data_IF_538613404797
#
_entry.id   IF_538613404797
#
_cell.length_a   1.000
_cell.length_b   1.000
_cell.length_c   1.000
_cell.angle_alpha   90.00
_cell.angle_beta   90.00
_cell.angle_gamma   90.00
#
_symmetry.space_group_name_H-M   'P 1'
#
loop_
_entity.id
_entity.type
_entity.pdbx_description
1 polymer ?
#
# COMPACT_ATOMS: atom_id res chain seq x y z
N UNK A 1 -7.37 -2.04 7.30
CA UNK A 1 -7.37 -2.88 5.39
C UNK A 1 -7.33 -4.19 6.02
N UNK A 2 -7.96 -5.08 5.58
CA UNK A 2 -8.47 -5.95 5.61
C UNK A 2 -7.63 -7.15 6.07
N UNK A 3 -6.55 -7.17 5.01
CA UNK A 3 -5.09 -8.06 5.60
C UNK A 3 -4.50 -7.99 6.13
N UNK A 4 -4.71 -7.18 6.75
CA UNK A 4 -3.67 -6.44 7.68
C UNK A 4 -4.33 -6.97 9.20
N UNK A 5 -5.78 -6.71 9.51
CA UNK A 5 -6.18 -7.03 10.48
C UNK A 5 -6.44 -8.51 10.68
N UNK A 6 -6.39 -9.68 9.47
CA UNK A 6 -6.36 -11.02 8.98
C UNK A 6 -4.98 -11.17 9.93
N UNK A 7 -3.85 -11.16 9.30
CA UNK A 7 -2.13 -11.20 9.98
C UNK A 7 -2.48 -11.26 11.29
N UNK A 8 -3.17 -9.56 11.81
CA UNK A 8 -2.66 -9.44 13.43
C UNK A 8 -3.52 -10.56 14.02
N UNK A 9 -4.37 -10.70 13.64
CA UNK A 9 -5.27 -11.85 14.52
C UNK A 9 -4.98 -13.22 14.30
N UNK A 10 -4.64 -13.72 13.25
CA UNK A 10 -3.39 -14.92 13.10
C UNK A 10 -2.38 -14.83 13.62
N UNK A 11 -2.02 -13.94 14.25
CA UNK A 11 -0.50 -13.66 14.84
C UNK A 11 -0.54 -13.26 16.44
N UNK A 12 -1.46 -13.22 16.71
CA UNK A 12 -2.40 -12.41 18.04
C UNK A 12 -1.01 -10.88 18.34
N UNK A 13 -1.47 -10.53 17.71
CA UNK A 13 -0.96 -8.71 17.23
C UNK A 13 -2.13 -7.92 17.70
N UNK A 14 -1.77 -7.19 18.82
CA UNK A 14 -2.70 -6.43 19.61
C UNK A 14 -2.58 -4.78 18.77
N UNK A 15 -3.11 -4.12 17.53
CA UNK A 15 -3.09 -3.40 17.12
C UNK A 15 -4.30 -2.22 17.57
N UNK A 16 -3.83 -1.05 18.71
CA UNK A 16 -4.86 -0.33 18.67
C UNK A 16 -4.90 0.34 17.59
N UNK A 17 -4.30 1.04 16.59
CA UNK A 17 -5.21 1.62 15.57
C UNK A 17 -4.30 1.49 14.35
N UNK A 18 -4.94 1.29 13.27
CA UNK A 18 -4.48 1.43 12.07
C UNK A 18 -4.91 2.39 10.56
N UNK A 19 -4.08 3.56 10.07
CA UNK A 19 -4.54 4.25 9.26
C UNK A 19 -3.53 4.02 8.08
N UNK A 20 -4.54 3.72 6.82
CA UNK A 20 -3.88 3.28 5.77
C UNK A 20 -3.73 4.76 4.95
N UNK A 21 -2.90 5.24 4.05
CA UNK A 21 -2.69 5.87 3.05
C UNK A 21 -2.45 5.63 2.06
N UNK A 22 -3.48 5.81 0.60
CA UNK A 22 -2.74 5.79 -0.29
C UNK A 22 -2.33 6.65 -1.43
N UNK A 23 -1.25 7.10 -2.16
CA UNK A 23 -0.99 8.06 -2.65
C UNK A 23 -0.75 7.45 -4.06
N UNK A 24 -1.09 7.88 -4.85
CA UNK A 24 0.06 7.58 -6.69
C UNK A 24 0.44 8.53 -7.57
N UNK A 25 1.27 7.87 -8.09
CA UNK A 25 2.54 8.93 -9.45
C UNK A 25 1.92 8.45 -10.58
N UNK A 26 1.32 9.87 -11.37
CA UNK A 26 0.56 9.19 -11.99
C UNK A 26 1.17 10.21 -13.52
N UNK A 27 1.32 9.67 -14.80
CA UNK A 27 2.08 10.90 -15.83
C UNK A 27 0.91 11.97 -16.44
N UNK A 28 1.73 13.15 -15.66
CA UNK A 28 0.39 14.44 -16.59
C UNK A 28 0.81 14.71 -17.86
N UNK A 29 -0.43 15.16 -18.43
CA UNK A 29 0.11 15.20 -19.96
C UNK A 29 0.03 16.64 -20.53
N UNK A 30 0.97 17.48 -20.73
CA UNK A 30 1.41 18.22 -21.80
C UNK A 30 0.80 18.11 -23.19
N UNK A 31 0.03 18.78 -23.30
CA UNK A 31 0.26 18.38 -25.15
C UNK A 31 -1.38 18.50 -25.64
N UNK A 32 -2.41 19.60 -25.20
CA UNK A 32 -3.27 19.37 -26.23
C UNK A 32 -4.48 18.57 -26.65
N UNK A 33 -5.56 18.52 -26.96
CA UNK A 33 -6.40 18.14 -27.28
C UNK A 33 -6.01 16.16 -28.58
N UNK A 34 -4.70 16.58 -29.17
CA UNK A 34 -4.66 15.98 -30.64
C UNK A 34 -3.70 14.97 -30.43
N UNK A 35 -2.80 15.37 -28.95
CA UNK A 35 -1.61 14.31 -29.13
C UNK A 35 -2.16 12.70 -28.64
N UNK A 36 -1.97 11.65 -29.02
CA UNK A 36 -2.61 9.80 -29.07
C UNK A 36 -1.62 9.36 -27.72
N UNK A 37 -1.12 10.12 -27.46
CA UNK A 37 -0.45 9.32 -26.08
C UNK A 37 -1.57 9.81 -24.85
N UNK A 38 -2.60 10.34 -25.28
CA UNK A 38 -3.36 11.22 -24.35
C UNK A 38 -4.27 10.14 -23.46
N UNK A 39 -4.60 8.70 -24.13
CA UNK A 39 -5.56 7.40 -23.65
C UNK A 39 -4.36 6.92 -22.70
N UNK A 40 -3.19 6.96 -22.31
CA UNK A 40 -2.07 6.48 -21.49
C UNK A 40 -2.32 7.63 -19.65
N UNK A 41 -3.40 7.81 -18.92
CA UNK A 41 -3.49 8.37 -18.03
C UNK A 41 -3.30 6.56 -16.93
N UNK A 42 -1.84 6.36 -17.09
CA UNK A 42 -1.47 5.62 -16.31
C UNK A 42 -0.71 5.13 -15.46
N UNK A 43 -1.17 5.66 -14.21
CA UNK A 43 -0.69 5.23 -13.01
C UNK A 43 0.44 4.83 -12.99
N UNK A 44 1.93 5.24 -12.80
CA UNK A 44 2.93 4.72 -12.86
C UNK A 44 3.78 4.19 -11.65
N UNK A 45 2.72 4.65 -10.43
CA UNK A 45 3.62 3.81 -9.08
C UNK A 45 2.36 4.12 -8.52
N UNK A 46 2.34 2.91 -7.32
CA UNK A 46 1.38 3.53 -6.03
C UNK A 46 2.46 3.38 -4.59
N UNK A 47 1.50 4.23 -4.05
CA UNK A 47 2.52 4.35 -2.54
C UNK A 47 1.70 4.24 -1.20
N UNK A 48 1.58 2.75 -0.90
CA UNK A 48 0.92 2.72 0.71
C UNK A 48 1.65 3.35 2.04
N UNK A 49 1.66 4.23 2.28
CA UNK A 49 1.62 4.52 3.61
C UNK A 49 0.82 3.56 5.01
N UNK A 50 1.21 2.85 5.84
CA UNK A 50 0.29 2.06 6.75
C UNK A 50 1.35 2.79 8.15
N UNK A 51 0.12 3.38 8.96
CA UNK A 51 0.25 3.78 10.51
C UNK A 51 -0.19 2.76 11.30
N UNK A 52 0.23 2.09 12.34
CA UNK A 52 0.07 1.25 12.90
C UNK A 52 0.55 1.78 14.72
N UNK A 53 -0.31 1.84 15.45
CA UNK A 53 -0.34 1.89 16.95
C UNK A 53 -0.67 0.98 17.54
N UNK A 54 0.25 0.63 18.72
CA UNK A 54 0.79 -0.28 20.00
C UNK A 54 1.43 -0.99 19.94
N UNK A 55 2.14 -1.85 20.85
CA UNK A 55 2.96 -2.52 21.22
C UNK A 55 3.64 -3.83 20.40
N UNK A 56 4.38 -3.32 19.41
CA UNK A 56 4.87 -3.95 18.06
C UNK A 56 6.12 -3.93 17.84
N UNK A 57 6.77 -5.82 18.25
CA UNK A 57 7.74 -6.26 17.83
C UNK A 57 8.31 -6.00 16.55
N UNK A 58 9.66 -6.02 16.12
CA UNK A 58 10.06 -5.91 14.56
C UNK A 58 9.46 -7.21 13.79
N UNK A 59 9.46 -8.40 14.20
CA UNK A 59 8.79 -9.30 13.74
C UNK A 59 7.51 -9.29 13.73
N UNK A 60 6.86 -8.52 14.67
CA UNK A 60 5.57 -8.03 14.02
C UNK A 60 5.56 -6.98 13.35
N UNK A 61 6.24 -6.40 13.04
CA UNK A 61 5.94 -5.42 12.29
C UNK A 61 6.49 -5.88 10.20
N UNK A 62 7.40 -6.59 10.59
CA UNK A 62 7.50 -7.31 9.43
C UNK A 62 6.44 -8.48 8.84
N UNK A 63 5.81 -9.08 9.58
CA UNK A 63 4.46 -9.88 8.89
C UNK A 63 3.83 -9.09 8.92
N UNK A 64 3.11 -7.95 9.26
CA UNK A 64 2.31 -6.61 8.57
C UNK A 64 2.76 -6.27 7.78
N UNK A 65 3.95 -6.03 7.25
CA UNK A 65 4.68 -5.75 5.99
C UNK A 65 4.26 -6.64 5.00
N UNK A 66 4.67 -8.00 4.98
CA UNK A 66 4.32 -9.32 4.74
C UNK A 66 2.92 -9.34 4.23
N UNK A 67 1.79 -9.37 4.73
CA UNK A 67 0.67 -9.61 4.62
C UNK A 67 0.07 -8.67 3.88
N UNK A 68 0.18 -6.79 4.11
CA UNK A 68 0.43 -6.28 2.80
C UNK A 68 0.87 -6.17 1.66
N UNK A 69 1.95 -6.28 1.64
CA UNK A 69 2.12 -6.60 0.35
C UNK A 69 1.78 -7.75 -0.17
N UNK A 70 1.54 -8.93 0.45
CA UNK A 70 0.84 -10.10 -0.50
C UNK A 70 -0.70 -9.95 -0.28
N UNK A 71 -1.66 -9.02 -0.35
CA UNK A 71 -2.87 -8.94 -0.17
C UNK A 71 -3.39 -8.91 -2.17
N UNK A 72 -4.66 -9.65 -1.74
CA UNK A 72 -4.91 -10.04 -3.22
C UNK A 72 -4.86 -8.90 -4.28
N UNK A 73 -5.37 -7.53 -3.83
CA UNK A 73 -5.17 -6.20 -4.39
C UNK A 73 -3.55 -6.04 -5.54
N UNK A 74 -2.99 -6.31 -3.60
CA UNK A 74 -1.64 -5.77 -4.14
C UNK A 74 -1.03 -6.78 -5.40
N UNK A 75 -1.60 -8.44 -5.16
CA UNK A 75 -1.06 -9.20 -6.43
C UNK A 75 -1.67 -8.85 -7.54
N UNK A 76 -3.00 -8.19 -7.43
CA UNK A 76 -3.23 -8.21 -8.96
C UNK A 76 -2.93 -7.25 -9.83
N UNK A 77 -2.29 -6.07 -8.78
CA UNK A 77 -2.24 -4.59 -9.19
C UNK A 77 -0.38 -4.95 -9.31
N UNK A 78 0.26 -5.34 -9.41
CA UNK A 78 1.66 -5.69 -9.09
C UNK A 78 2.38 -5.49 -10.44
N UNK A 79 1.54 -6.68 -11.83
CA UNK A 79 1.71 -6.73 -12.47
C UNK A 79 1.38 -5.52 -13.64
N UNK A 80 0.85 -4.86 -13.33
CA UNK A 80 0.58 -3.54 -14.37
C UNK A 80 1.28 -2.47 -13.60
N UNK A 81 1.64 -1.72 -12.39
CA UNK A 81 1.91 -0.84 -11.12
C UNK A 81 2.94 -1.07 -10.21
N UNK A 82 3.90 -0.65 -10.25
CA UNK A 82 4.85 -0.82 -8.94
C UNK A 82 3.87 -0.18 -7.57
N UNK A 83 3.53 -0.93 -6.45
CA UNK A 83 3.41 -0.45 -4.92
C UNK A 83 4.44 -0.95 -4.53
N UNK A 84 4.49 0.49 -3.81
CA UNK A 84 5.61 0.88 -2.91
C UNK A 84 5.16 1.31 -1.35
N UNK A 85 5.45 -0.22 -0.25
CA UNK A 85 4.46 -0.19 0.90
C UNK A 85 5.92 0.50 2.13
N UNK A 86 5.23 1.29 3.15
CA UNK A 86 5.88 1.71 4.46
C UNK A 86 4.87 1.79 5.23
N UNK A 87 5.47 0.51 6.72
CA UNK A 87 4.87 0.84 7.63
C UNK A 87 5.89 1.78 8.12
N UNK A 88 4.93 2.55 9.20
CA UNK A 88 5.35 3.55 10.30
C UNK A 88 4.71 2.78 11.66
N UNK A 89 5.18 2.83 12.70
CA UNK A 89 4.58 2.55 14.04
C UNK A 89 5.06 4.11 14.68
N UNK A 90 3.49 4.09 15.14
CA UNK A 90 3.39 5.89 15.98
C UNK A 90 2.69 5.42 16.89
N UNK A 91 3.58 6.18 17.69
CA UNK A 91 3.26 6.71 19.60
C UNK A 91 1.84 6.62 19.61
#
# INVERSE_FOLDING_TARGET
MVTLVGVSREKNILLEEVKVRVTHKQNIRVGGPHDPAQRSLKITELRRHIQVKGTLSEQDVEALLWGANHCPVSNTLEGAVPIKTRIEVVA
#
